data_IF_764730131330
#
_entry.id   IF_764730131330
#
_cell.length_a   1.000
_cell.length_b   1.000
_cell.length_c   1.000
_cell.angle_alpha   90.00
_cell.angle_beta   90.00
_cell.angle_gamma   90.00
#
_symmetry.space_group_name_H-M   'P 1'
#
loop_
_entity.id
_entity.type
_entity.pdbx_description
1 polymer ?
#
# COMPACT_ATOMS: atom_id res chain seq x y z
N UNK A 1 11.19 -22.56 3.01
CA UNK A 1 9.90 -22.07 3.11
C UNK A 1 10.03 -20.43 3.01
N UNK A 2 10.17 -20.23 2.15
CA UNK A 2 9.76 -18.47 2.12
C UNK A 2 8.52 -18.13 1.61
N UNK A 3 7.42 -18.61 1.96
CA UNK A 3 5.89 -17.49 2.21
C UNK A 3 5.77 -15.97 3.22
N UNK A 4 6.87 -15.21 2.48
CA UNK A 4 6.46 -13.81 3.08
C UNK A 4 4.69 -13.54 2.56
N UNK A 5 4.10 -14.06 3.70
CA UNK A 5 2.65 -13.79 3.56
C UNK A 5 2.52 -11.99 3.57
N UNK A 6 2.19 -11.48 2.60
CA UNK A 6 1.92 -9.81 2.74
C UNK A 6 1.01 -9.49 3.80
N UNK A 7 0.07 -10.33 4.36
CA UNK A 7 -1.26 -10.31 5.28
C UNK A 7 -0.46 -9.99 6.44
N UNK A 8 1.12 -10.37 6.90
CA UNK A 8 1.28 -10.47 8.02
C UNK A 8 2.20 -8.89 8.64
N UNK A 9 2.04 -8.16 9.39
CA UNK A 9 2.88 -7.07 9.55
C UNK A 9 4.38 -7.46 9.90
N UNK A 10 5.56 -7.42 9.49
CA UNK A 10 6.71 -7.64 9.55
C UNK A 10 7.29 -7.14 10.93
N UNK A 11 6.80 -5.94 11.44
CA UNK A 11 7.29 -5.39 12.75
C UNK A 11 6.51 -5.87 13.87
N UNK A 12 4.89 -5.56 13.60
CA UNK A 12 3.68 -6.36 14.63
C UNK A 12 3.53 -7.24 15.03
N UNK A 13 4.10 -8.47 13.83
CA UNK A 13 3.45 -10.00 13.66
C UNK A 13 1.75 -10.15 13.99
N UNK A 14 1.16 -9.18 13.49
CA UNK A 14 -0.45 -9.20 13.38
C UNK A 14 -0.74 -9.05 12.45
N UNK A 15 -1.76 -9.67 12.08
CA UNK A 15 -2.30 -9.82 10.67
C UNK A 15 -3.13 -8.06 9.92
N UNK A 16 -2.88 -8.19 8.43
CA UNK A 16 -2.82 -6.56 8.31
C UNK A 16 -4.28 -6.70 7.84
N UNK A 17 -4.75 -5.54 7.97
CA UNK A 17 -6.47 -5.30 6.99
C UNK A 17 -6.12 -4.82 5.54
N UNK A 18 -6.98 -5.05 4.87
CA UNK A 18 -6.90 -5.24 3.94
C UNK A 18 -7.98 -3.66 3.04
N UNK A 19 -7.33 -2.82 2.88
CA UNK A 19 -8.49 -1.57 2.98
C UNK A 19 -8.00 -0.66 1.94
N UNK A 20 -8.35 0.34 1.70
CA UNK A 20 -8.25 1.80 1.17
C UNK A 20 -7.17 2.83 1.84
N UNK A 21 -5.81 2.58 0.83
CA UNK A 21 -4.64 3.95 2.03
C UNK A 21 -4.32 4.91 0.60
N UNK A 22 -4.36 6.18 1.41
CA UNK A 22 -3.77 7.54 0.84
C UNK A 22 -2.15 7.00 0.15
N UNK A 23 -2.16 7.27 -1.07
CA UNK A 23 -0.69 7.21 -1.83
C UNK A 23 -0.40 8.34 -2.13
N UNK A 24 0.81 9.03 -1.30
CA UNK A 24 1.22 10.64 -1.33
C UNK A 24 2.68 10.14 -1.93
N UNK A 25 3.12 11.33 -2.63
CA UNK A 25 4.36 11.61 -3.69
C UNK A 25 4.37 13.12 -3.49
N UNK A 26 5.41 13.36 -2.77
CA UNK A 26 6.25 14.27 -2.57
C UNK A 26 5.10 15.52 -1.84
N UNK A 27 4.58 15.13 -1.19
CA UNK A 27 3.36 15.71 -0.15
C UNK A 27 2.05 15.99 -1.21
N UNK A 28 2.09 15.16 -1.75
CA UNK A 28 0.38 15.46 -2.45
C UNK A 28 0.03 14.27 -2.49
N UNK A 29 -1.06 14.05 -2.18
CA UNK A 29 -2.08 12.55 -1.96
C UNK A 29 -2.27 12.36 -3.72
N UNK A 30 -2.07 11.66 -4.23
CA UNK A 30 -2.42 11.14 -5.10
C UNK A 30 -3.80 10.18 -5.74
N UNK A 31 -4.40 9.70 -4.73
CA UNK A 31 -5.34 8.94 -4.60
C UNK A 31 -5.28 7.93 -3.53
N UNK A 32 -6.25 7.24 -3.23
CA UNK A 32 -6.36 6.42 -2.17
C UNK A 32 -6.43 4.90 -2.93
N UNK A 33 -5.41 3.83 -2.75
CA UNK A 33 -5.55 2.94 -3.55
C UNK A 33 -5.21 1.29 -2.66
N UNK A 34 -5.52 0.15 -3.21
CA UNK A 34 -5.65 -1.27 -1.86
C UNK A 34 -4.33 -1.23 -1.74
N UNK A 35 -5.10 -1.52 0.09
CA UNK A 35 -3.00 -1.44 0.33
C UNK A 35 -3.71 -2.61 1.68
N UNK A 36 -2.28 -3.54 2.40
CA UNK A 36 -2.89 -3.74 3.25
C UNK A 36 -1.92 -3.06 4.37
N UNK A 37 -2.90 -2.77 5.33
CA UNK A 37 -2.54 -1.80 6.25
C UNK A 37 -2.67 -2.64 7.62
N UNK A 38 -1.64 -2.13 8.78
CA UNK A 38 -1.56 -2.75 10.13
C UNK A 38 -2.21 -2.12 11.20
N UNK A 39 -2.96 -2.38 11.96
CA UNK A 39 -4.00 -1.77 13.04
C UNK A 39 -3.32 -1.48 14.03
N UNK A 40 -2.08 -1.64 14.28
CA UNK A 40 -1.27 -1.49 15.34
C UNK A 40 -0.60 -0.33 14.94
N UNK A 41 0.53 -0.92 14.14
CA UNK A 41 1.53 0.35 13.65
C UNK A 41 0.86 1.40 12.38
N UNK A 42 0.24 1.43 12.15
CA UNK A 42 -0.55 2.14 10.30
C UNK A 42 0.20 2.31 9.07
N UNK A 43 1.48 1.03 9.59
CA UNK A 43 1.88 0.86 7.67
C UNK A 43 1.04 0.59 7.03
N UNK A 44 1.44 0.71 5.81
CA UNK A 44 0.68 0.19 4.53
C UNK A 44 1.66 -0.21 3.63
N UNK A 45 0.99 -1.54 2.85
CA UNK A 45 1.47 -1.96 2.45
C UNK A 45 0.97 -2.19 0.88
N UNK A 46 1.11 -1.73 -0.16
CA UNK A 46 -0.16 -1.61 -1.31
C UNK A 46 0.01 -2.93 -2.40
N UNK A 47 -1.44 -3.41 -2.31
CA UNK A 47 -1.36 -4.88 -3.15
C UNK A 47 -0.67 -4.42 -4.75
N UNK A 48 -0.66 -5.65 -4.97
CA UNK A 48 -0.74 -5.62 -6.49
C UNK A 48 -1.43 -4.53 -7.72
N UNK A 49 -2.42 -4.71 -7.46
CA UNK A 49 -3.54 -3.51 -7.83
C UNK A 49 -3.70 -2.51 -7.17
N UNK A 50 -2.89 -2.00 -5.88
CA UNK A 50 -3.30 -0.76 -5.79
C UNK A 50 -1.90 -0.18 -6.58
N UNK A 51 -0.59 -0.97 -6.36
CA UNK A 51 0.92 -0.46 -7.77
C UNK A 51 0.54 -0.54 -9.24
N UNK A 52 -0.58 -1.25 -9.64
CA UNK A 52 -0.99 -0.92 -11.06
C UNK A 52 -1.86 0.14 -10.78
N UNK A 53 -2.59 0.73 -9.91
CA UNK A 53 -3.17 2.12 -9.93
C UNK A 53 -2.27 3.44 -9.50
N UNK A 54 -1.10 3.22 -9.06
CA UNK A 54 -0.19 3.98 -8.48
C UNK A 54 1.22 4.29 -9.78
N UNK A 55 0.98 2.72 -10.59
CA UNK A 55 1.64 3.04 -11.56
C UNK A 55 1.31 4.05 -12.94
N UNK A 56 0.05 3.75 -13.68
CA UNK A 56 -1.14 4.09 -13.98
C UNK A 56 -1.19 5.85 -13.72
N UNK A 57 -0.73 6.65 -12.22
CA UNK A 57 -0.66 7.85 -11.66
C UNK A 57 0.56 8.64 -12.29
N UNK A 58 1.50 7.85 -11.61
CA UNK A 58 3.15 8.39 -11.80
C UNK A 58 3.43 8.34 -13.63
N UNK A 59 2.61 7.61 -14.05
CA UNK A 59 2.95 7.73 -15.91
C UNK A 59 2.19 8.72 -16.46
N UNK A 60 0.89 9.22 -15.75
CA UNK A 60 0.18 10.08 -16.30
C UNK A 60 1.04 12.06 -16.50
N UNK A 61 1.41 11.91 -15.44
CA UNK A 61 1.83 13.26 -15.10
C UNK A 61 3.49 13.85 -15.07
N UNK A 62 3.98 13.07 -16.62
CA UNK A 62 5.13 13.48 -16.94
C UNK A 62 4.97 13.73 -18.79
N UNK A 63 4.15 14.37 -18.74
CA UNK A 63 3.31 15.49 -20.00
C UNK A 63 3.56 17.23 -19.83
#
# INVERSE_FOLDING_TARGET
MSINNITVCPHCNLDMELKTAPYEQNNVTLGEFEAYVCPNCGRVFYTDKGYEGINKFSMKKKN
#
